data_IF_535171889184
#
_entry.id   IF_535171889184
#
_cell.length_a   1.000
_cell.length_b   1.000
_cell.length_c   1.000
_cell.angle_alpha   90.00
_cell.angle_beta   90.00
_cell.angle_gamma   90.00
#
_symmetry.space_group_name_H-M   'P 1'
#
loop_
_entity.id
_entity.type
_entity.pdbx_description
1 polymer ?
#
# COMPACT_ATOMS: atom_id res chain seq x y z
N UNK A 1 15.92 -30.58 -15.02
CA UNK A 1 15.28 -29.55 -14.97
C UNK A 1 13.91 -29.50 -13.34
N UNK A 2 13.78 -28.68 -12.88
CA UNK A 2 13.22 -28.13 -12.04
C UNK A 2 13.95 -27.54 -10.90
N UNK A 3 14.48 -26.45 -11.03
CA UNK A 3 15.16 -25.53 -9.83
C UNK A 3 14.53 -24.45 -9.95
N UNK A 4 13.05 -23.97 -10.49
CA UNK A 4 12.87 -21.94 -9.99
C UNK A 4 11.82 -21.87 -9.13
N UNK A 5 10.76 -23.03 -8.78
CA UNK A 5 10.35 -23.16 -7.69
C UNK A 5 10.64 -23.24 -6.57
N UNK A 6 11.60 -23.56 -5.66
CA UNK A 6 12.36 -23.69 -4.74
C UNK A 6 13.04 -22.11 -4.54
N UNK A 7 13.55 -21.48 -5.49
CA UNK A 7 14.23 -20.18 -5.66
C UNK A 7 13.04 -18.96 -5.31
N UNK A 8 11.93 -19.39 -6.07
CA UNK A 8 10.81 -18.65 -5.91
C UNK A 8 10.33 -18.68 -4.59
N UNK A 9 9.46 -19.63 -3.81
CA UNK A 9 9.67 -20.05 -2.49
C UNK A 9 10.67 -19.07 -1.38
N UNK A 10 11.50 -19.74 -1.76
CA UNK A 10 12.63 -18.77 -0.70
C UNK A 10 12.76 -17.32 -0.55
N UNK A 11 12.59 -16.48 -1.96
CA UNK A 11 12.92 -15.40 -1.96
C UNK A 11 11.68 -15.10 -1.23
N UNK A 12 9.91 -15.28 -1.28
CA UNK A 12 9.12 -14.66 -1.03
C UNK A 12 9.01 -15.21 1.07
N UNK A 13 9.91 -16.24 1.21
CA UNK A 13 9.90 -16.50 2.18
C UNK A 13 10.89 -15.46 3.61
N UNK A 14 11.47 -14.80 2.40
CA UNK A 14 12.36 -13.71 3.23
C UNK A 14 12.05 -12.35 3.32
N UNK A 15 11.07 -12.32 1.87
CA UNK A 15 10.14 -10.97 2.04
C UNK A 15 9.20 -10.88 2.77
N UNK A 16 8.66 -11.89 3.28
CA UNK A 16 7.87 -12.33 4.54
C UNK A 16 8.53 -12.02 6.06
N UNK A 17 9.65 -12.66 6.08
CA UNK A 17 9.86 -12.35 7.32
C UNK A 17 10.88 -10.95 7.44
N UNK A 18 11.16 -10.15 6.74
CA UNK A 18 11.72 -8.61 6.79
C UNK A 18 10.29 -8.19 6.71
N UNK A 19 8.82 -8.06 6.18
CA UNK A 19 7.85 -7.39 6.44
C UNK A 19 7.40 -7.47 7.66
N UNK A 20 7.76 -8.92 8.43
CA UNK A 20 6.95 -9.29 10.04
C UNK A 20 7.95 -8.21 10.67
N UNK A 21 9.46 -8.47 10.02
CA UNK A 21 10.11 -7.72 11.38
C UNK A 21 9.95 -6.45 11.96
N UNK A 22 9.69 -5.55 10.53
CA UNK A 22 10.04 -4.34 10.30
C UNK A 22 8.37 -3.95 10.90
N UNK A 23 6.90 -4.58 10.64
CA UNK A 23 6.07 -4.51 11.20
C UNK A 23 6.22 -4.65 12.45
N UNK A 24 6.75 -5.31 13.42
CA UNK A 24 7.10 -6.11 14.85
C UNK A 24 8.00 -4.18 15.34
N UNK A 25 9.20 -3.66 14.48
CA UNK A 25 10.12 -3.09 15.12
C UNK A 25 9.27 -1.59 14.83
N UNK A 26 7.73 -1.28 13.85
CA UNK A 26 7.29 -0.22 13.87
C UNK A 26 5.88 -0.72 14.91
N UNK A 27 5.24 -1.45 15.26
CA UNK A 27 4.34 -1.66 16.28
C UNK A 27 4.98 -1.33 17.38
N UNK A 28 6.61 -2.03 17.56
CA UNK A 28 7.01 -1.11 19.39
C UNK A 28 7.41 -0.05 19.35
N UNK A 29 7.50 0.80 17.71
CA UNK A 29 8.04 2.25 17.73
C UNK A 29 6.49 3.29 18.12
N UNK A 30 5.41 2.63 17.64
CA UNK A 30 4.21 2.71 17.96
C UNK A 30 3.92 3.18 19.41
N UNK A 31 3.89 2.21 20.25
CA UNK A 31 3.78 2.09 21.80
C UNK A 31 4.46 2.46 22.67
N UNK A 32 5.56 2.69 22.39
CA UNK A 32 7.38 3.16 22.94
C UNK A 32 7.38 4.62 22.81
N UNK A 33 7.37 5.06 21.96
CA UNK A 33 7.55 6.56 21.30
C UNK A 33 6.19 6.65 19.78
N UNK A 34 5.44 7.25 20.35
CA UNK A 34 4.88 7.87 19.00
C UNK A 34 5.03 8.61 18.76
N UNK A 35 6.00 9.72 18.77
CA UNK A 35 6.22 10.72 18.43
C UNK A 35 7.86 10.53 16.81
N UNK A 36 8.42 9.92 17.57
CA UNK A 36 9.43 8.66 16.63
C UNK A 36 8.37 8.05 15.33
N UNK A 37 7.45 7.26 15.91
CA UNK A 37 6.68 6.80 14.90
C UNK A 37 6.58 7.44 14.03
N UNK A 38 5.72 8.81 14.71
CA UNK A 38 5.09 9.91 13.62
C UNK A 38 6.22 10.67 12.56
N UNK A 39 6.86 11.12 12.98
CA UNK A 39 7.97 11.11 12.21
C UNK A 39 8.63 10.18 10.95
N UNK A 40 8.90 8.96 11.21
CA UNK A 40 8.79 7.79 10.46
C UNK A 40 8.32 7.69 8.86
N UNK A 41 7.01 8.06 10.33
CA UNK A 41 5.87 7.83 9.06
C UNK A 41 6.04 8.77 8.25
N UNK A 42 5.91 9.94 8.06
CA UNK A 42 6.05 11.17 7.41
C UNK A 42 7.79 11.23 6.61
N UNK A 43 8.26 10.60 6.98
CA UNK A 43 9.47 10.82 6.08
C UNK A 43 9.85 9.30 5.05
N UNK A 44 8.85 8.41 5.57
CA UNK A 44 8.69 7.46 4.86
C UNK A 44 7.95 7.37 3.63
N UNK A 45 6.58 8.39 3.98
CA UNK A 45 5.54 9.30 2.79
C UNK A 45 6.44 9.86 1.86
N UNK A 46 7.16 10.69 2.30
CA UNK A 46 7.97 11.73 1.65
C UNK A 46 8.82 11.08 0.66
N UNK A 47 9.74 9.78 1.48
CA UNK A 47 10.43 9.24 0.08
C UNK A 47 9.81 8.76 -1.16
N UNK A 48 8.41 7.65 -0.30
CA UNK A 48 8.22 7.46 -1.89
C UNK A 48 7.34 8.19 -2.64
N UNK A 49 7.04 9.42 -2.55
CA UNK A 49 6.55 10.45 -3.28
C UNK A 49 7.46 10.78 -3.97
N UNK A 50 8.05 11.54 -3.48
CA UNK A 50 9.80 11.62 -3.76
C UNK A 50 10.18 10.95 -5.01
N UNK A 51 10.31 9.36 -4.82
CA UNK A 51 10.94 8.25 -5.76
C UNK A 51 9.88 8.29 -6.83
N UNK A 52 8.76 9.17 -6.83
CA UNK A 52 8.00 9.39 -8.14
C UNK A 52 9.02 9.66 -9.55
N UNK A 53 8.93 9.51 -11.01
CA UNK A 53 9.31 10.12 -11.51
C UNK A 53 9.20 11.35 -12.46
N UNK A 54 7.69 11.81 -12.23
CA UNK A 54 7.31 12.79 -12.88
C UNK A 54 6.83 13.86 -11.62
N UNK A 55 6.99 15.27 -11.98
CA UNK A 55 6.80 16.05 -11.03
C UNK A 55 5.51 16.53 -10.81
N UNK A 56 4.33 15.76 -11.96
CA UNK A 56 2.91 15.61 -12.26
C UNK A 56 2.27 15.10 -11.32
N UNK A 57 3.02 13.61 -10.83
CA UNK A 57 2.62 12.67 -10.38
C UNK A 57 2.67 12.92 -8.58
N UNK A 58 3.85 13.60 -8.84
CA UNK A 58 4.44 13.83 -7.36
C UNK A 58 3.49 15.02 -6.33
N UNK A 59 2.89 16.05 -7.13
CA UNK A 59 1.68 16.94 -7.07
C UNK A 59 0.82 16.00 -6.98
N UNK A 60 0.11 15.13 -7.27
CA UNK A 60 -0.83 14.07 -7.29
C UNK A 60 -0.68 13.41 -5.90
N UNK A 61 0.28 12.98 -5.79
CA UNK A 61 0.19 12.07 -4.98
C UNK A 61 0.47 13.03 -3.29
N UNK A 62 1.21 14.19 -3.34
CA UNK A 62 1.11 15.04 -2.40
C UNK A 62 -0.36 15.66 -2.13
N UNK A 63 -0.94 16.26 -2.96
CA UNK A 63 -2.07 16.19 -2.61
C UNK A 63 -3.26 15.23 -2.13
N UNK A 64 -3.17 13.89 -2.44
CA UNK A 64 -3.85 12.95 -1.96
C UNK A 64 -3.50 12.33 -0.86
N UNK A 65 -2.32 12.55 -0.70
CA UNK A 65 -1.79 12.47 1.06
C UNK A 65 -2.56 13.78 1.86
N UNK A 66 -3.11 15.05 1.38
CA UNK A 66 -3.28 15.86 2.05
C UNK A 66 -4.74 15.69 2.68
N UNK A 67 -5.50 15.52 1.49
CA UNK A 67 -6.82 14.83 1.44
C UNK A 67 -7.12 13.86 3.01
N UNK A 68 -6.10 12.67 2.58
CA UNK A 68 -6.02 11.37 3.50
C UNK A 68 -6.42 12.22 5.24
N UNK A 69 -4.94 12.76 5.32
CA UNK A 69 -4.76 13.54 6.51
C UNK A 69 -5.83 14.61 7.12
N UNK A 70 -6.47 15.19 6.16
CA UNK A 70 -7.39 16.28 6.84
C UNK A 70 -8.68 14.61 6.72
N UNK A 71 -9.24 13.86 6.29
CA UNK A 71 -10.52 13.47 6.76
C UNK A 71 -9.96 12.33 7.91
N UNK A 72 -8.43 11.74 7.70
CA UNK A 72 -8.40 11.40 9.34
C UNK A 72 -8.79 12.50 10.54
N UNK A 73 -8.04 13.23 10.44
CA UNK A 73 -8.19 14.44 11.42
C UNK A 73 -9.90 14.73 11.76
N UNK A 74 -10.80 14.94 10.79
CA UNK A 74 -11.83 14.73 11.23
C UNK A 74 -13.19 14.21 11.50
N UNK A 75 -12.33 12.51 11.64
CA UNK A 75 -12.87 11.28 12.10
C UNK A 75 -12.85 11.43 13.45
N UNK A 76 -11.88 12.29 14.20
CA UNK A 76 -11.60 12.23 15.79
C UNK A 76 -10.92 10.94 15.68
N UNK A 77 -10.22 10.71 17.12
CA UNK A 77 -9.26 9.84 17.82
C UNK A 77 -9.50 8.72 17.72
N UNK A 78 -10.99 8.11 17.95
CA UNK A 78 -11.85 7.16 18.04
C UNK A 78 -12.00 6.56 16.85
N UNK A 79 -12.32 7.49 15.95
CA UNK A 79 -12.95 6.34 14.67
C UNK A 79 -11.80 6.18 13.57
N UNK A 80 -10.62 6.91 13.91
CA UNK A 80 -10.00 6.96 12.45
C UNK A 80 -9.70 5.48 11.78
N UNK A 81 -9.18 4.33 12.95
CA UNK A 81 -9.19 3.22 12.23
C UNK A 81 -10.49 2.79 11.56
N UNK A 82 -11.61 2.91 12.17
CA UNK A 82 -12.80 2.45 11.41
C UNK A 82 -12.39 2.81 10.11
N UNK A 83 -12.95 4.04 10.08
CA UNK A 83 -12.80 5.08 8.92
C UNK A 83 -11.97 4.77 7.92
N UNK A 84 -10.29 4.42 8.07
CA UNK A 84 -9.29 3.68 7.34
C UNK A 84 -9.75 2.38 6.97
N UNK A 85 -10.30 1.53 7.29
CA UNK A 85 -10.81 0.07 7.10
C UNK A 85 -11.82 0.67 6.20
N UNK A 86 -13.23 1.23 6.24
CA UNK A 86 -14.20 1.49 5.25
C UNK A 86 -13.53 2.12 3.83
N UNK A 87 -12.82 3.08 4.46
CA UNK A 87 -12.01 3.35 2.88
C UNK A 87 -11.52 2.55 1.84
N UNK A 88 -10.52 1.84 2.76
CA UNK A 88 -9.73 0.78 2.28
C UNK A 88 -10.65 -0.47 1.54
N UNK A 89 -11.60 -0.55 2.25
CA UNK A 89 -12.63 -1.95 1.76
C UNK A 89 -13.60 -1.17 0.26
N UNK A 90 -13.74 -0.05 0.35
CA UNK A 90 -14.14 0.55 -0.43
C UNK A 90 -13.77 1.28 -1.59
N UNK A 91 -12.62 1.15 -1.68
CA UNK A 91 -11.54 1.09 -2.72
C UNK A 91 -11.39 -0.20 -3.25
N UNK A 92 -10.99 -1.23 -2.02
CA UNK A 92 -10.63 -2.62 -3.06
C UNK A 92 -12.04 -3.30 -3.67
N UNK A 93 -13.06 -3.31 -3.02
CA UNK A 93 -13.95 -3.72 -4.01
C UNK A 93 -15.06 -2.90 -5.24
N UNK A 94 -14.87 -1.67 -4.57
CA UNK A 94 -15.20 -0.86 -6.29
C UNK A 94 -14.70 -0.36 -7.39
N UNK A 95 -13.03 0.00 -7.05
CA UNK A 95 -11.82 -0.09 -7.90
C UNK A 95 -10.75 -1.11 -7.96
N UNK A 96 -10.27 -1.47 -7.11
CA UNK A 96 -8.95 -2.77 -7.65
C UNK A 96 -9.93 -4.14 -8.10
N UNK A 97 -10.66 -4.32 -7.56
CA UNK A 97 -10.99 -5.91 -7.99
C UNK A 97 -12.26 -5.60 -9.47
N UNK A 98 -12.50 -5.06 -9.85
CA UNK A 98 -13.31 -4.57 -11.19
C UNK A 98 -11.96 -4.44 -12.07
N UNK A 99 -10.87 -3.37 -12.01
CA UNK A 99 -10.02 -2.93 -12.41
C UNK A 99 -8.81 -4.14 -12.77
N UNK A 100 -8.74 -5.25 -12.01
CA UNK A 100 -7.70 -6.35 -12.15
C UNK A 100 -8.81 -6.95 -12.95
N UNK A 101 -10.23 -7.61 -12.53
CA UNK A 101 -10.97 -8.72 -13.67
C UNK A 101 -10.59 -8.38 -14.91
N UNK A 102 -10.92 -6.70 -15.06
CA UNK A 102 -10.60 -6.26 -16.29
C UNK A 102 -9.33 -6.56 -17.46
N UNK A 103 -8.15 -6.26 -16.28
CA UNK A 103 -6.93 -6.76 -16.83
C UNK A 103 -6.78 -8.29 -17.58
N UNK A 104 -7.46 -9.12 -16.42
CA UNK A 104 -7.14 -10.64 -16.27
C UNK A 104 -8.39 -11.28 -17.65
N UNK A 105 -9.60 -10.16 -17.79
CA UNK A 105 -10.58 -11.00 -19.42
C UNK A 105 -9.63 -10.41 -20.46
N UNK A 106 -9.05 -8.94 -20.69
CA UNK A 106 -8.27 -8.74 -21.49
C UNK A 106 -7.35 -9.51 -22.22
N UNK A 107 -6.61 -10.03 -21.50
CA UNK A 107 -5.87 -11.50 -21.84
C UNK A 107 -5.92 -12.27 -22.47
N UNK A 108 -7.40 -12.54 -22.53
CA UNK A 108 -8.18 -13.93 -23.41
C UNK A 108 -8.87 -13.32 -24.68
N UNK A 109 -9.03 -12.09 -25.27
CA UNK A 109 -9.44 -11.53 -26.46
C UNK A 109 -7.91 -11.71 -27.38
N UNK A 110 -7.45 -12.02 -27.27
CA UNK A 110 -5.89 -11.83 -28.12
C UNK A 110 -5.81 -13.27 -28.60
N UNK A 111 -6.61 -13.91 -28.60
CA UNK A 111 -6.35 -15.47 -28.96
C UNK A 111 -7.37 -16.26 -29.92
N UNK A 112 -8.41 -15.33 -30.20
CA UNK A 112 -9.98 -16.60 -31.30
C UNK A 112 -9.55 -15.51 -32.49
N UNK A 113 -8.61 -15.34 -33.46
CA UNK A 113 -9.09 -15.42 -34.89
C UNK A 113 -8.71 -16.68 -35.83
N UNK A 114 -10.13 -17.59 -35.56
CA UNK A 114 -10.35 -18.38 -36.60
C UNK A 114 -11.25 -17.97 -38.12
#
# INVERSE_FOLDING_TARGET
MCASTYCDQGKRHLQRERALEEHARLSRLYREDRFAFERWRLDTIKRLIQSAPDPGLRKKLWELQARWDQRMNSAGPHNRLVLAKALFWDHVLNRWLPTLQEFSSGHTKKGLKA
#
